data_IF_602711488190
#
_entry.id   IF_602711488190
#
_cell.length_a   1.000
_cell.length_b   1.000
_cell.length_c   1.000
_cell.angle_alpha   90.00
_cell.angle_beta   90.00
_cell.angle_gamma   90.00
#
_symmetry.space_group_name_H-M   'P 1'
#
loop_
_entity.id
_entity.type
_entity.pdbx_description
1 polymer ?
#
# COMPACT_ATOMS: atom_id res chain seq x y z
N UNK A 1 -32.27 20.87 -31.12
CA UNK A 1 -31.59 20.69 -29.86
C UNK A 1 -30.47 20.46 -29.25
N UNK A 2 -29.36 21.51 -28.89
CA UNK A 2 -28.23 21.43 -28.32
C UNK A 2 -27.96 20.36 -27.11
N UNK A 3 -27.13 19.84 -27.08
CA UNK A 3 -26.73 18.61 -25.93
C UNK A 3 -26.01 19.53 -25.24
N UNK A 4 -26.58 19.24 -23.98
CA UNK A 4 -25.51 19.60 -22.58
C UNK A 4 -24.45 18.34 -22.28
N UNK A 5 -22.88 18.51 -22.76
CA UNK A 5 -22.09 17.99 -22.32
C UNK A 5 -21.90 18.28 -20.58
N UNK A 6 -22.22 17.06 -19.72
CA UNK A 6 -21.67 17.59 -18.17
C UNK A 6 -20.66 16.72 -18.11
N UNK A 7 -19.85 18.18 -17.57
CA UNK A 7 -18.32 17.45 -17.58
C UNK A 7 -18.41 16.95 -16.26
N UNK A 8 -17.73 16.21 -15.89
CA UNK A 8 -16.55 15.04 -15.13
C UNK A 8 -15.64 15.43 -14.96
N UNK A 9 -14.88 16.60 -14.34
CA UNK A 9 -13.48 17.11 -13.85
C UNK A 9 -12.47 17.69 -15.18
N UNK A 10 -13.48 19.05 -16.02
CA UNK A 10 -13.06 19.78 -17.00
C UNK A 10 -12.11 19.68 -17.96
N UNK A 11 -12.08 18.16 -18.42
CA UNK A 11 -11.33 17.71 -19.36
C UNK A 11 -12.07 17.74 -20.57
N UNK A 12 -11.79 18.54 -21.52
CA UNK A 12 -12.17 18.63 -23.04
C UNK A 12 -12.33 16.94 -23.78
N UNK A 13 -12.65 15.93 -23.51
CA UNK A 13 -12.31 14.64 -24.22
C UNK A 13 -12.76 14.30 -25.52
N UNK A 14 -11.76 14.11 -26.61
CA UNK A 14 -11.70 14.07 -27.81
C UNK A 14 -12.82 13.02 -28.60
N UNK A 15 -13.12 12.94 -29.32
CA UNK A 15 -14.41 12.40 -29.85
C UNK A 15 -14.39 11.13 -30.42
N UNK A 16 -12.99 10.72 -30.39
CA UNK A 16 -12.31 8.91 -30.49
C UNK A 16 -12.35 8.31 -28.50
N UNK A 17 -11.92 9.64 -27.51
CA UNK A 17 -11.95 9.56 -26.06
C UNK A 17 -13.28 9.48 -25.81
N UNK A 18 -13.99 9.98 -26.13
CA UNK A 18 -15.68 10.21 -25.56
C UNK A 18 -16.36 8.71 -25.93
N UNK A 19 -16.06 8.32 -27.46
CA UNK A 19 -16.56 6.94 -27.62
C UNK A 19 -15.47 5.93 -26.68
N UNK A 20 -14.42 5.84 -26.80
CA UNK A 20 -13.64 4.92 -25.49
C UNK A 20 -14.74 4.76 -24.03
N UNK A 21 -14.70 5.99 -23.73
CA UNK A 21 -15.77 6.16 -22.22
C UNK A 21 -16.70 6.07 -22.16
N UNK A 22 -17.05 5.84 -23.27
CA UNK A 22 -19.38 5.18 -23.33
C UNK A 22 -18.47 3.78 -23.83
N UNK A 23 -17.81 3.06 -24.31
CA UNK A 23 -17.96 1.68 -24.63
C UNK A 23 -17.43 0.88 -22.97
N UNK A 24 -16.58 1.58 -22.65
CA UNK A 24 -16.18 1.38 -21.22
C UNK A 24 -17.39 1.58 -20.29
N UNK A 25 -18.23 2.70 -20.05
CA UNK A 25 -18.89 2.67 -19.31
C UNK A 25 -20.42 1.45 -19.74
N UNK A 26 -20.63 1.39 -20.49
CA UNK A 26 -21.52 0.44 -21.06
C UNK A 26 -20.92 -1.17 -20.89
N UNK A 27 -20.18 -0.98 -20.85
CA UNK A 27 -19.19 -2.31 -20.39
C UNK A 27 -19.23 -2.47 -18.91
N UNK A 28 -18.67 -1.89 -18.06
CA UNK A 28 -18.86 -1.74 -16.63
C UNK A 28 -20.37 -1.93 -16.19
N UNK A 29 -21.01 -1.04 -17.19
CA UNK A 29 -23.04 -1.59 -16.62
C UNK A 29 -23.60 -3.00 -16.78
N UNK A 30 -22.73 -3.47 -17.93
CA UNK A 30 -23.30 -4.90 -18.58
C UNK A 30 -22.41 -5.65 -17.51
N UNK A 31 -21.59 -6.25 -17.20
CA UNK A 31 -20.55 -6.39 -16.36
C UNK A 31 -20.78 -6.53 -14.87
N UNK A 32 -21.68 -5.05 -14.50
CA UNK A 32 -22.52 -5.17 -12.89
C UNK A 32 -23.65 -5.70 -13.25
N UNK A 33 -24.33 -6.25 -14.24
CA UNK A 33 -25.29 -7.13 -13.87
C UNK A 33 -25.42 -7.96 -14.37
N UNK A 34 -24.18 -8.49 -15.16
CA UNK A 34 -23.94 -10.13 -14.86
C UNK A 34 -23.38 -10.84 -14.03
N UNK A 35 -23.71 -9.91 -12.81
CA UNK A 35 -23.04 -10.89 -11.95
C UNK A 35 -21.66 -11.08 -11.42
N UNK A 36 -20.60 -11.52 -12.36
CA UNK A 36 -19.62 -11.63 -12.95
C UNK A 36 -18.88 -11.29 -11.31
N UNK A 37 -17.93 -12.11 -10.98
CA UNK A 37 -16.84 -11.78 -9.45
C UNK A 37 -16.02 -10.27 -10.05
N UNK A 38 -15.43 -9.36 -9.37
CA UNK A 38 -14.51 -8.40 -9.14
C UNK A 38 -13.41 -8.72 -10.31
N UNK A 39 -13.09 -10.22 -10.07
CA UNK A 39 -11.78 -10.34 -10.60
C UNK A 39 -12.27 -10.74 -12.06
N UNK A 40 -13.24 -11.12 -12.67
CA UNK A 40 -13.82 -11.65 -13.65
C UNK A 40 -14.21 -10.40 -14.63
N UNK A 41 -14.76 -9.34 -14.06
CA UNK A 41 -14.78 -8.00 -14.39
C UNK A 41 -13.44 -7.13 -14.67
N UNK A 42 -12.68 -6.88 -14.06
CA UNK A 42 -11.16 -6.72 -14.46
C UNK A 42 -10.89 -7.27 -15.21
N UNK A 43 -10.80 -8.87 -15.35
CA UNK A 43 -9.91 -9.29 -16.28
C UNK A 43 -10.66 -9.36 -18.05
N UNK A 44 -11.93 -9.14 -17.85
CA UNK A 44 -12.87 -8.77 -18.94
C UNK A 44 -12.59 -7.02 -19.56
N UNK A 45 -12.17 -6.00 -18.37
CA UNK A 45 -11.61 -5.24 -18.62
C UNK A 45 -10.19 -4.54 -19.19
N UNK A 46 -9.31 -5.49 -18.85
CA UNK A 46 -8.15 -5.52 -19.49
C UNK A 46 -8.17 -6.29 -20.83
N UNK A 47 -8.91 -7.15 -21.08
CA UNK A 47 -9.17 -7.99 -22.60
C UNK A 47 -9.66 -6.55 -23.79
N UNK A 48 -10.71 -5.68 -23.23
CA UNK A 48 -11.51 -4.68 -24.08
C UNK A 48 -10.39 -3.37 -24.00
N UNK A 49 -9.24 -3.63 -23.48
CA UNK A 49 -8.40 -2.46 -23.61
C UNK A 49 -6.87 -2.48 -24.15
N UNK A 50 -7.00 -4.28 -24.97
CA UNK A 50 -5.85 -4.18 -25.92
C UNK A 50 -6.55 -4.59 -27.13
N UNK A 51 -5.48 -4.22 -28.08
CA UNK A 51 -6.15 -5.09 -29.67
C UNK A 51 -6.83 -6.03 -30.02
N UNK A 52 -7.63 -6.24 -31.00
CA UNK A 52 -7.51 -7.55 -31.17
C UNK A 52 -6.45 -8.72 -31.18
N UNK A 53 -6.88 -9.57 -30.85
CA UNK A 53 -5.65 -10.71 -30.41
C UNK A 53 -5.33 -11.00 -32.23
N UNK A 54 -4.48 -11.22 -32.86
CA UNK A 54 -3.99 -11.78 -33.86
C UNK A 54 -4.52 -13.21 -34.17
N UNK A 55 -3.79 -13.71 -35.29
CA UNK A 55 -3.81 -15.32 -35.09
C UNK A 55 -2.80 -15.64 -34.37
N UNK A 56 -1.36 -15.26 -34.49
CA UNK A 56 -0.16 -15.54 -33.69
C UNK A 56 -0.26 -15.52 -32.23
N UNK A 57 -1.71 -14.70 -31.51
CA UNK A 57 -1.59 -14.29 -30.33
C UNK A 57 -2.08 -15.80 -30.04
N UNK A 58 -3.42 -16.00 -30.73
CA UNK A 58 -4.53 -17.26 -30.43
C UNK A 58 -3.73 -18.30 -30.62
N UNK A 59 -2.36 -18.44 -31.34
CA UNK A 59 -1.39 -19.57 -31.46
C UNK A 59 -0.69 -19.62 -29.55
N UNK A 60 0.07 -18.58 -29.38
CA UNK A 60 0.10 -18.31 -28.55
C UNK A 60 -0.65 -19.09 -27.35
N UNK A 61 -1.84 -18.22 -26.97
CA UNK A 61 -2.66 -18.84 -26.22
C UNK A 61 -3.10 -20.50 -25.91
N UNK A 62 -3.01 -20.72 -27.21
CA UNK A 62 -3.07 -22.01 -26.92
C UNK A 62 -2.09 -23.37 -26.75
N UNK A 63 -0.81 -22.39 -27.33
CA UNK A 63 0.68 -23.09 -26.51
C UNK A 63 0.81 -23.12 -24.85
N UNK A 64 0.04 -21.80 -24.82
CA UNK A 64 -0.04 -21.62 -23.00
C UNK A 64 -0.74 -22.73 -22.39
N UNK A 65 -1.65 -22.79 -23.03
CA UNK A 65 -2.95 -24.05 -22.09
C UNK A 65 -1.97 -25.31 -22.19
N UNK A 66 -1.33 -25.50 -22.94
CA UNK A 66 -0.52 -27.01 -23.39
C UNK A 66 0.41 -27.16 -21.85
N UNK A 67 0.33 -27.62 -20.91
CA UNK A 67 0.95 -27.94 -19.66
C UNK A 67 2.46 -28.10 -19.77
N UNK A 68 3.15 -28.47 -21.31
CA UNK A 68 4.48 -28.75 -21.44
C UNK A 68 5.10 -27.59 -21.72
N UNK A 69 4.74 -26.56 -22.52
CA UNK A 69 5.19 -25.07 -22.66
C UNK A 69 5.56 -23.85 -21.76
N UNK A 70 6.43 -24.04 -21.46
CA UNK A 70 7.53 -22.75 -20.05
C UNK A 70 6.73 -21.29 -21.02
N UNK A 71 5.97 -20.11 -19.87
CA UNK A 71 6.19 -19.30 -20.78
C UNK A 71 7.52 -18.10 -21.27
N UNK A 72 8.04 -18.47 -20.28
CA UNK A 72 9.45 -17.53 -21.11
C UNK A 72 9.82 -18.37 -21.99
N UNK A 73 9.80 -19.69 -22.73
CA UNK A 73 10.61 -20.14 -23.91
C UNK A 73 9.60 -19.84 -25.06
N UNK A 74 8.14 -19.47 -24.88
CA UNK A 74 7.40 -19.03 -25.82
C UNK A 74 7.84 -17.47 -26.13
N UNK A 75 7.82 -16.81 -24.70
CA UNK A 75 8.12 -15.27 -25.18
C UNK A 75 9.59 -14.98 -25.39
N UNK A 76 10.56 -15.37 -25.32
CA UNK A 76 11.78 -15.52 -26.33
C UNK A 76 11.69 -16.13 -27.50
N UNK A 77 10.80 -16.60 -28.02
CA UNK A 77 10.54 -17.50 -29.63
C UNK A 77 9.55 -16.22 -30.01
N UNK A 78 9.00 -15.58 -29.36
CA UNK A 78 8.05 -14.48 -29.88
C UNK A 78 8.93 -13.33 -30.17
N UNK A 79 9.65 -12.94 -29.24
CA UNK A 79 10.63 -11.59 -29.46
C UNK A 79 11.43 -12.10 -30.27
N UNK A 80 12.05 -13.25 -30.58
CA UNK A 80 13.00 -13.34 -31.77
C UNK A 80 12.59 -13.73 -33.21
N UNK A 81 11.36 -13.22 -33.34
CA UNK A 81 10.87 -13.71 -34.44
C UNK A 81 9.80 -12.44 -34.68
N UNK A 82 10.00 -11.13 -33.88
CA UNK A 82 9.26 -9.78 -34.11
C UNK A 82 7.65 -10.22 -34.02
N UNK A 83 7.10 -11.68 -33.31
CA UNK A 83 5.88 -11.87 -32.95
C UNK A 83 5.56 -11.06 -31.32
N UNK A 84 6.45 -10.75 -30.83
CA UNK A 84 6.40 -10.28 -29.12
C UNK A 84 4.94 -9.55 -29.19
N UNK A 85 3.91 -9.58 -28.93
CA UNK A 85 2.55 -8.07 -28.67
C UNK A 85 2.78 -7.89 -27.17
N UNK A 86 1.90 -7.11 -27.41
CA UNK A 86 1.63 -6.91 -25.46
C UNK A 86 0.55 -7.87 -25.04
N UNK A 87 -0.04 -8.56 -25.59
CA UNK A 87 -1.01 -10.21 -25.27
C UNK A 87 -0.03 -10.95 -25.22
N UNK A 88 0.94 -11.59 -26.01
CA UNK A 88 1.91 -12.27 -25.49
C UNK A 88 2.44 -12.17 -24.41
N UNK A 89 2.75 -10.36 -23.98
CA UNK A 89 3.59 -10.52 -22.75
C UNK A 89 2.40 -10.94 -21.43
N UNK A 90 1.31 -9.94 -21.75
CA UNK A 90 0.34 -10.26 -20.62
C UNK A 90 -0.18 -11.83 -20.44
N UNK A 91 0.28 -12.61 -21.24
CA UNK A 91 -0.59 -14.10 -21.49
C UNK A 91 0.50 -15.22 -21.16
N UNK A 92 1.88 -14.71 -20.99
CA UNK A 92 3.05 -15.45 -20.75
C UNK A 92 3.23 -15.09 -19.15
N UNK A 93 3.11 -13.71 -18.39
CA UNK A 93 2.62 -13.30 -17.38
C UNK A 93 1.56 -14.05 -16.40
N UNK A 94 0.63 -13.98 -16.98
CA UNK A 94 -1.00 -14.36 -16.90
C UNK A 94 -0.61 -16.00 -15.93
N UNK A 95 0.08 -16.84 -17.44
CA UNK A 95 0.47 -18.19 -17.52
C UNK A 95 0.70 -18.91 -15.85
N UNK A 96 1.81 -17.85 -15.85
CA UNK A 96 3.04 -17.86 -14.65
C UNK A 96 2.45 -17.94 -13.24
N UNK A 97 1.78 -16.57 -13.23
CA UNK A 97 0.96 -16.24 -12.10
C UNK A 97 -0.08 -17.23 -11.30
N UNK A 98 -0.74 -17.84 -12.48
CA UNK A 98 -2.04 -18.93 -12.37
C UNK A 98 -1.20 -19.85 -11.53
N UNK A 99 -0.23 -20.03 -11.89
CA UNK A 99 0.57 -21.03 -11.39
C UNK A 99 1.11 -20.97 -10.20
N UNK A 100 1.78 -19.66 -10.21
CA UNK A 100 2.26 -19.72 -8.67
C UNK A 100 0.77 -18.96 -7.33
N UNK A 101 -0.41 -18.91 -7.62
CA UNK A 101 -1.46 -18.87 -7.54
C UNK A 101 -1.78 -20.05 -7.02
N UNK A 102 -1.88 -21.05 -7.23
CA UNK A 102 -2.21 -22.77 -6.88
C UNK A 102 -1.90 -22.82 -5.59
N UNK A 103 -0.32 -22.20 -5.23
CA UNK A 103 0.21 -22.19 -3.82
C UNK A 103 -0.42 -21.16 -2.59
N UNK A 104 -0.24 -21.50 -1.38
CA UNK A 104 0.00 -20.40 -0.45
C UNK A 104 1.33 -19.67 -0.26
N UNK A 105 1.09 -18.72 -0.02
CA UNK A 105 2.48 -17.56 -0.30
C UNK A 105 3.35 -18.21 0.69
N UNK A 106 3.37 -18.39 1.78
CA UNK A 106 4.31 -19.67 2.86
C UNK A 106 4.78 -20.54 1.93
N UNK A 107 4.23 -21.27 1.02
CA UNK A 107 4.63 -22.13 0.49
C UNK A 107 5.19 -22.26 -1.20
N UNK A 108 5.19 -20.99 -1.40
CA UNK A 108 5.93 -20.49 -2.78
C UNK A 108 7.11 -20.36 -2.63
N UNK A 109 8.19 -20.36 -2.00
CA UNK A 109 9.77 -20.45 -1.77
C UNK A 109 10.19 -21.45 -3.52
N UNK A 110 9.46 -22.71 -2.82
CA UNK A 110 9.57 -23.78 -3.80
C UNK A 110 9.70 -23.60 -5.41
N UNK A 111 8.79 -22.87 -5.76
CA UNK A 111 8.32 -22.66 -7.28
C UNK A 111 9.15 -21.08 -7.80
N UNK A 112 9.89 -20.36 -6.73
CA UNK A 112 9.78 -18.98 -6.65
C UNK A 112 11.54 -19.11 -7.45
N UNK A 113 12.52 -20.19 -6.62
CA UNK A 113 13.46 -20.61 -7.36
C UNK A 113 13.30 -20.77 -8.63
N UNK A 114 12.28 -21.40 -9.36
CA UNK A 114 12.70 -21.77 -10.58
C UNK A 114 12.09 -20.44 -11.56
N UNK A 115 10.97 -19.85 -10.89
CA UNK A 115 10.26 -19.01 -11.52
C UNK A 115 11.78 -17.75 -11.76
N UNK A 116 12.79 -17.48 -10.88
CA UNK A 116 13.55 -16.74 -11.09
C UNK A 116 14.37 -16.62 -11.77
N UNK A 117 14.91 -18.31 -11.72
CA UNK A 117 15.87 -19.06 -13.33
C UNK A 117 15.08 -18.82 -14.71
N UNK A 118 13.64 -18.36 -14.64
CA UNK A 118 13.20 -18.27 -15.72
C UNK A 118 13.67 -16.73 -16.49
N UNK A 119 13.58 -15.48 -15.66
CA UNK A 119 14.01 -14.54 -15.62
C UNK A 119 12.70 -14.14 -17.35
N UNK A 120 11.98 -14.23 -16.89
CA UNK A 120 10.44 -13.56 -17.56
C UNK A 120 10.28 -12.33 -17.33
N UNK A 121 10.93 -11.69 -16.24
CA UNK A 121 10.33 -10.36 -16.09
C UNK A 121 11.58 -9.40 -16.93
N UNK A 122 12.76 -10.17 -16.22
CA UNK A 122 13.93 -9.70 -16.84
C UNK A 122 13.78 -9.70 -18.70
N UNK A 123 13.68 -11.00 -18.87
CA UNK A 123 13.19 -10.64 -20.74
C UNK A 123 12.53 -9.90 -21.18
N UNK A 124 11.06 -9.64 -20.60
CA UNK A 124 10.34 -8.73 -20.70
C UNK A 124 10.70 -7.13 -20.89
N UNK A 125 11.01 -6.64 -19.48
CA UNK A 125 11.50 -5.23 -19.25
C UNK A 125 13.10 -4.94 -20.02
N UNK A 126 13.53 -6.00 -20.72
CA UNK A 126 14.69 -5.52 -21.45
C UNK A 126 13.78 -5.14 -23.34
N UNK A 127 12.70 -6.15 -23.01
CA UNK A 127 12.23 -6.26 -24.17
C UNK A 127 11.45 -4.55 -24.79
N UNK A 128 10.43 -4.16 -23.62
CA UNK A 128 10.10 -3.09 -23.43
C UNK A 128 11.01 -1.53 -23.45
N UNK A 129 12.21 -1.98 -22.88
CA UNK A 129 12.79 -0.69 -22.96
C UNK A 129 13.46 -0.35 -24.19
N UNK A 130 13.37 -1.59 -25.60
CA UNK A 130 13.62 -1.08 -27.08
C UNK A 130 12.57 0.10 -27.66
N UNK A 131 11.36 0.03 -26.66
CA UNK A 131 10.59 0.88 -27.69
C UNK A 131 9.46 1.15 -26.88
N UNK A 132 9.93 2.40 -25.54
CA UNK A 132 8.56 1.86 -24.71
C UNK A 132 7.93 3.20 -24.23
N UNK A 133 7.81 4.11 -25.58
CA UNK A 133 6.75 4.45 -26.03
C UNK A 133 5.35 2.95 -25.66
N UNK A 134 5.68 2.51 -26.60
CA UNK A 134 4.59 1.62 -27.33
C UNK A 134 4.23 0.81 -26.04
N UNK A 135 5.12 0.64 -24.77
CA UNK A 135 4.72 0.17 -23.51
C UNK A 135 3.83 0.95 -22.48
N UNK A 136 4.11 1.96 -22.75
CA UNK A 136 3.47 3.10 -21.24
C UNK A 136 2.48 3.09 -21.47
N UNK A 137 1.41 3.09 -22.76
CA UNK A 137 0.38 3.05 -23.38
C UNK A 137 -0.62 1.90 -22.90
N UNK A 138 -0.18 0.78 -22.83
CA UNK A 138 -0.42 -0.56 -22.52
C UNK A 138 -0.28 -0.91 -20.84
N UNK A 139 0.29 -0.43 -20.11
CA UNK A 139 1.52 -0.18 -19.12
C UNK A 139 -0.10 0.79 -18.63
N UNK A 140 -0.60 1.70 -18.64
CA UNK A 140 -1.26 2.86 -18.07
C UNK A 140 -2.79 2.10 -18.14
N UNK A 141 -3.46 1.01 -19.69
CA UNK A 141 -4.33 0.68 -19.64
C UNK A 141 -4.75 -0.61 -19.02
N UNK A 142 -3.91 -1.92 -19.02
CA UNK A 142 -3.77 -3.06 -18.14
C UNK A 142 -3.63 -3.54 -16.64
N UNK A 143 -4.38 -2.88 -15.88
CA UNK A 143 -4.00 -2.95 -14.45
C UNK A 143 -3.50 -4.73 -14.05
N UNK A 144 -3.63 -5.58 -14.82
CA UNK A 144 -3.49 -7.39 -14.50
C UNK A 144 -2.21 -7.32 -14.47
N UNK A 145 -1.70 -7.24 -16.12
CA UNK A 145 -0.37 -6.77 -17.06
C UNK A 145 0.63 -6.06 -15.52
N UNK A 146 0.51 -4.82 -15.55
CA UNK A 146 1.52 -3.96 -14.40
C UNK A 146 1.42 -5.04 -13.30
N UNK A 147 -0.02 -5.24 -13.01
CA UNK A 147 0.51 -6.43 -11.31
C UNK A 147 1.67 -7.36 -11.29
N UNK A 148 1.10 -8.03 -12.48
CA UNK A 148 2.04 -9.55 -12.89
C UNK A 148 3.46 -9.13 -13.35
N UNK A 149 3.80 -8.06 -14.32
CA UNK A 149 5.17 -7.45 -14.48
C UNK A 149 5.70 -7.02 -13.28
N UNK A 150 5.52 -6.52 -12.19
CA UNK A 150 5.71 -6.00 -11.15
C UNK A 150 6.23 -7.04 -9.86
N UNK A 151 5.39 -8.16 -9.86
CA UNK A 151 5.59 -9.21 -8.89
C UNK A 151 6.32 -10.31 -9.90
N UNK A 152 6.74 -10.18 -10.76
CA UNK A 152 7.67 -10.88 -11.21
C UNK A 152 9.48 -10.20 -10.81
N UNK A 153 9.13 -8.82 -11.47
CA UNK A 153 10.31 -7.84 -11.27
C UNK A 153 10.87 -8.00 -10.01
N UNK A 154 9.69 -7.95 -8.54
CA UNK A 154 10.21 -8.03 -7.52
C UNK A 154 10.90 -9.50 -6.94
N UNK A 155 10.18 -10.38 -7.63
CA UNK A 155 10.88 -11.82 -7.84
C UNK A 155 12.65 -11.67 -8.54
N UNK A 156 11.99 -11.64 -9.34
CA UNK A 156 13.70 -11.69 -9.98
C UNK A 156 14.70 -10.54 -9.31
N UNK A 157 14.72 -9.49 -8.37
CA UNK A 157 15.56 -8.39 -7.87
C UNK A 157 15.13 -7.14 -8.97
N UNK A 158 14.37 -7.17 -9.79
CA UNK A 158 15.01 -5.93 -10.66
C UNK A 158 14.14 -4.65 -10.52
N UNK A 159 13.98 -4.61 -9.02
CA UNK A 159 13.02 -3.07 -9.01
C UNK A 159 14.39 -1.71 -9.32
N UNK A 160 15.54 -1.70 -9.21
CA UNK A 160 16.47 -0.75 -10.48
C UNK A 160 16.00 -1.01 -11.64
N UNK A 161 16.09 -1.57 -12.41
CA UNK A 161 15.41 -1.72 -13.62
C UNK A 161 14.33 -1.22 -13.58
N UNK A 162 13.42 -1.47 -13.26
CA UNK A 162 11.60 -0.64 -12.92
C UNK A 162 11.95 0.81 -13.10
N UNK A 163 12.95 1.19 -11.79
CA UNK A 163 12.51 2.46 -11.27
C UNK A 163 13.74 3.40 -12.23
N UNK A 164 14.77 3.18 -13.47
CA UNK A 164 15.25 3.34 -14.71
C UNK A 164 13.86 3.16 -15.40
N UNK A 165 13.28 2.81 -16.09
CA UNK A 165 11.84 2.57 -16.56
C UNK A 165 11.06 4.19 -15.84
N UNK A 166 11.51 4.36 -15.03
CA UNK A 166 9.94 5.11 -14.69
C UNK A 166 10.45 6.85 -14.66
N UNK A 167 11.63 6.94 -15.52
CA UNK A 167 12.54 7.73 -15.82
C UNK A 167 12.03 8.43 -17.17
N UNK A 168 12.21 7.42 -18.58
CA UNK A 168 11.58 7.43 -19.64
C UNK A 168 10.24 8.75 -19.58
N UNK A 169 10.43 9.76 -20.17
CA UNK A 169 9.82 10.08 -20.84
C UNK A 169 8.81 9.71 -21.97
N UNK A 170 8.04 9.13 -21.80
CA UNK A 170 7.19 8.28 -22.85
C UNK A 170 6.59 9.85 -23.79
N UNK A 171 5.61 9.57 -24.85
CA UNK A 171 4.91 10.15 -25.25
C UNK A 171 3.65 10.89 -24.87
N UNK A 172 3.61 12.19 -25.11
CA UNK A 172 2.79 12.75 -23.76
C UNK A 172 1.55 12.34 -23.60
N UNK A 173 0.90 11.54 -24.52
CA UNK A 173 -0.73 11.23 -24.17
C UNK A 173 -0.92 10.68 -23.04
N UNK A 174 0.09 9.99 -22.32
CA UNK A 174 -0.44 9.42 -20.77
C UNK A 174 0.67 9.35 -19.66
N UNK A 175 0.67 10.60 -18.83
CA UNK A 175 1.74 10.31 -17.52
C UNK A 175 1.12 9.17 -16.44
N UNK A 176 -0.23 8.74 -16.60
CA UNK A 176 -0.52 7.55 -15.50
C UNK A 176 -0.13 6.38 -14.81
N UNK A 177 1.01 5.72 -15.64
CA UNK A 177 1.08 4.55 -15.87
C UNK A 177 2.05 4.58 -14.61
N UNK A 178 2.66 5.31 -14.64
CA UNK A 178 3.94 5.46 -13.58
C UNK A 178 3.19 4.99 -12.10
N UNK A 179 2.02 6.23 -11.99
CA UNK A 179 1.26 5.57 -10.83
C UNK A 179 0.81 4.15 -10.40
N UNK A 180 0.50 3.69 -11.90
CA UNK A 180 -0.39 2.26 -11.47
C UNK A 180 1.23 1.32 -10.83
N UNK A 181 2.44 1.23 -12.11
CA UNK A 181 3.30 0.31 -11.55
C UNK A 181 4.16 1.07 -10.27
N UNK A 182 4.39 1.94 -9.51
CA UNK A 182 4.80 2.21 -8.54
C UNK A 182 3.42 1.66 -7.30
N UNK A 183 2.50 2.02 -6.99
CA UNK A 183 1.61 0.86 -6.33
C UNK A 183 1.56 -0.18 -6.68
N UNK A 184 1.77 -1.10 -7.90
CA UNK A 184 2.21 -2.41 -8.34
C UNK A 184 3.41 -3.23 -7.67
N UNK A 185 3.84 -2.19 -7.65
CA UNK A 185 5.67 -2.51 -6.96
C UNK A 185 5.56 -2.98 -5.48
N UNK A 186 4.61 -2.06 -4.52
CA UNK A 186 4.99 -1.64 -3.60
C UNK A 186 3.28 -3.12 -3.01
N UNK A 187 2.63 -3.46 -4.02
CA UNK A 187 1.75 -4.40 -3.81
C UNK A 187 2.39 -5.79 -4.02
N UNK A 188 3.52 -5.75 -4.88
CA UNK A 188 4.15 -6.96 -4.96
C UNK A 188 5.74 -7.13 -4.20
N UNK A 189 5.77 -6.29 -3.68
CA UNK A 189 6.92 -6.54 -1.93
C UNK A 189 5.99 -6.90 -1.03
N UNK A 190 4.70 -6.37 -0.85
CA UNK A 190 3.88 -7.15 0.11
C UNK A 190 3.13 -8.51 -0.27
N UNK A 191 3.63 -9.21 -1.44
CA UNK A 191 3.39 -10.30 -1.94
C UNK A 191 4.52 -11.34 -1.45
N UNK A 192 5.71 -10.74 -1.26
CA UNK A 192 7.07 -12.10 -0.87
C UNK A 192 6.72 -12.39 0.28
N UNK A 193 6.71 -10.84 1.24
CA UNK A 193 6.52 -10.93 2.65
C UNK A 193 5.96 -11.76 3.91
N UNK A 194 6.58 -12.80 4.25
CA UNK A 194 6.07 -13.77 4.65
C UNK A 194 5.96 -13.86 6.15
N UNK A 195 6.60 -13.06 7.00
CA UNK A 195 7.26 -12.83 8.00
C UNK A 195 6.99 -11.69 9.32
N UNK A 196 6.01 -10.59 8.79
CA UNK A 196 5.33 -9.47 8.78
C UNK A 196 6.45 -8.38 8.93
N UNK A 197 6.87 -8.49 8.08
CA UNK A 197 8.27 -7.48 8.16
C UNK A 197 7.75 -6.59 6.93
N UNK A 198 7.65 -5.04 7.07
CA UNK A 198 7.42 -4.14 5.84
C UNK A 198 8.75 -3.48 5.52
N UNK A 199 9.84 -3.70 6.28
CA UNK A 199 11.23 -3.03 5.39
C UNK A 199 11.67 -2.62 4.45
N UNK A 200 11.44 -3.89 3.76
CA UNK A 200 11.56 -3.98 2.44
C UNK A 200 10.40 -3.12 1.17
N UNK A 201 9.08 -2.73 1.47
CA UNK A 201 8.69 -2.43 1.28
C UNK A 201 8.67 -0.77 1.57
N UNK A 202 9.16 -0.38 2.67
CA UNK A 202 9.61 0.63 3.72
C UNK A 202 10.49 1.67 2.42
N UNK A 203 11.49 0.55 2.60
CA UNK A 203 12.79 1.29 1.77
C UNK A 203 12.12 1.13 0.14
N UNK A 204 11.79 0.27 -0.30
CA UNK A 204 11.47 0.43 -1.79
C UNK A 204 10.39 2.12 -2.16
N UNK A 205 9.60 2.54 -1.15
CA UNK A 205 8.87 3.31 -0.98
C UNK A 205 9.79 4.77 -0.99
N UNK A 206 10.45 4.76 -0.19
CA UNK A 206 11.46 5.90 0.00
C UNK A 206 12.80 6.08 -1.34
N UNK A 207 12.68 4.93 -1.84
CA UNK A 207 13.66 4.92 -2.97
C UNK A 207 12.90 5.30 -4.07
N UNK A 208 11.57 5.23 -3.96
CA UNK A 208 10.51 5.88 -5.10
C UNK A 208 10.58 7.69 -4.38
N UNK A 209 10.81 7.77 -3.53
CA UNK A 209 10.61 9.49 -3.00
C UNK A 209 11.84 10.19 -3.32
N UNK A 210 12.63 9.51 -3.08
CA UNK A 210 14.43 10.00 -3.39
C UNK A 210 14.60 10.36 -4.97
N UNK A 211 13.81 8.97 -5.57
CA UNK A 211 13.79 9.37 -7.40
C UNK A 211 13.07 10.57 -7.26
N UNK A 212 11.88 10.90 -6.98
CA UNK A 212 11.30 12.02 -7.27
C UNK A 212 11.90 13.86 -6.62
N UNK A 213 12.53 13.20 -5.55
CA UNK A 213 13.45 14.28 -4.87
C UNK A 213 14.78 15.11 -6.08
N UNK A 214 15.36 13.94 -6.06
CA UNK A 214 16.10 14.06 -7.67
C UNK A 214 16.04 14.64 -8.61
N UNK A 215 14.71 14.13 -9.34
CA UNK A 215 13.95 14.73 -10.53
C UNK A 215 13.82 16.76 -10.28
N UNK A 216 13.00 16.89 -9.48
CA UNK A 216 12.37 17.71 -8.52
C UNK A 216 13.52 18.72 -8.36
N UNK A 217 14.77 18.38 -8.18
CA UNK A 217 15.85 19.12 -7.66
C UNK A 217 16.55 19.42 -8.81
N UNK A 218 16.78 18.51 -10.06
CA UNK A 218 17.18 18.80 -11.54
C UNK A 218 16.46 19.71 -12.08
N UNK A 219 14.69 19.58 -11.85
CA UNK A 219 14.16 20.80 -12.90
C UNK A 219 14.58 21.89 -12.24
N UNK A 220 14.38 22.12 -10.79
CA UNK A 220 14.38 23.50 -10.59
C UNK A 220 15.86 24.11 -10.66
N UNK A 221 17.04 23.22 -10.56
CA UNK A 221 18.28 24.07 -11.19
C UNK A 221 18.21 24.46 -12.68
N UNK A 222 17.33 23.40 -13.72
CA UNK A 222 17.67 23.65 -14.79
C UNK A 222 16.51 25.03 -15.17
N UNK A 223 15.39 25.52 -14.55
CA UNK A 223 14.42 26.35 -14.44
C UNK A 223 15.17 27.95 -14.07
N UNK A 224 16.16 27.43 -13.31
CA UNK A 224 16.92 28.62 -12.91
C UNK A 224 18.36 28.91 -13.84
N UNK A 225 18.61 28.41 -14.94
CA UNK A 225 19.26 28.66 -15.51
C UNK A 225 19.32 28.83 -17.56
N UNK A 226 17.98 27.97 -17.40
CA UNK A 226 17.64 27.91 -18.78
C UNK A 226 15.94 28.52 -19.06
N UNK A 227 15.48 29.04 -18.24
CA UNK A 227 14.32 29.18 -18.15
C UNK A 227 13.06 28.30 -18.55
N UNK A 228 12.82 27.36 -18.42
CA UNK A 228 12.28 25.93 -18.94
C UNK A 228 11.15 25.77 -18.65
N UNK A 229 10.07 26.25 -19.19
CA UNK A 229 8.78 26.09 -18.33
C UNK A 229 7.95 25.19 -18.35
N UNK A 230 8.38 23.97 -19.03
CA UNK A 230 7.16 22.52 -18.43
C UNK A 230 8.32 21.59 -17.59
N UNK A 231 7.33 21.52 -16.24
CA UNK A 231 8.29 20.26 -15.06
C UNK A 231 7.99 18.82 -16.03
N UNK A 232 9.11 18.00 -15.93
CA UNK A 232 9.31 16.57 -15.95
C UNK A 232 8.25 15.98 -15.82
N UNK A 233 7.48 14.96 -16.36
CA UNK A 233 6.38 14.63 -15.64
C UNK A 233 6.44 12.96 -14.40
N UNK A 234 7.76 13.09 -13.90
CA UNK A 234 8.02 12.77 -12.42
C UNK A 234 7.79 13.84 -11.09
N UNK A 235 7.99 15.36 -11.65
CA UNK A 235 7.55 16.16 -11.04
C UNK A 235 6.10 17.27 -11.31
N UNK A 236 5.70 16.51 -12.43
CA UNK A 236 4.03 16.98 -12.68
C UNK A 236 3.45 16.43 -12.03
N UNK A 237 3.20 14.64 -12.24
CA UNK A 237 2.20 14.07 -11.77
C UNK A 237 2.19 13.37 -10.31
N UNK A 238 1.01 13.08 -9.81
CA UNK A 238 1.05 12.48 -8.03
C UNK A 238 1.14 11.35 -8.33
N UNK A 239 2.44 10.31 -9.07
CA UNK A 239 3.04 8.52 -8.54
C UNK A 239 3.22 8.26 -7.40
N UNK A 240 3.26 8.96 -6.59
CA UNK A 240 3.41 8.38 -5.33
C UNK A 240 2.21 8.29 -4.31
N UNK A 241 1.21 8.76 -4.76
CA UNK A 241 -0.43 8.80 -3.83
C UNK A 241 -0.26 7.09 -3.55
N UNK A 242 -0.95 6.93 -5.21
CA UNK A 242 -1.38 5.44 -4.51
C UNK A 242 -0.18 4.57 -4.05
N UNK A 243 0.64 4.48 -3.93
CA UNK A 243 1.72 3.79 -3.13
C UNK A 243 2.06 3.95 -1.73
N UNK A 244 1.75 5.25 -1.38
CA UNK A 244 1.98 5.74 -0.31
C UNK A 244 0.59 5.35 0.71
N UNK A 245 -1.11 5.00 0.07
CA UNK A 245 -2.20 4.89 0.32
C UNK A 245 -1.87 3.26 0.80
N UNK A 246 -0.76 1.97 -0.30
CA UNK A 246 -0.97 1.20 -0.33
C UNK A 246 -0.39 0.76 1.05
N UNK A 247 1.32 1.61 1.31
CA UNK A 247 1.92 1.48 2.35
C UNK A 247 1.47 1.58 3.32
N UNK A 248 0.74 1.96 3.60
CA UNK A 248 -0.47 2.30 5.21
C UNK A 248 -1.00 1.53 5.18
N UNK A 249 -1.69 0.64 3.93
CA UNK A 249 -2.63 -0.30 4.25
C UNK A 249 -1.63 -1.64 4.27
N UNK A 250 -0.69 -1.74 4.21
CA UNK A 250 0.46 -2.58 4.73
C UNK A 250 0.90 -3.00 6.01
N UNK A 251 1.14 -1.48 6.65
CA UNK A 251 1.61 -1.14 8.02
C UNK A 251 0.23 -1.46 8.93
N UNK A 252 -0.67 -1.53 8.46
CA UNK A 252 -2.06 -1.08 9.27
C UNK A 252 -3.04 -2.27 9.20
N UNK A 253 -2.34 -3.66 8.39
CA UNK A 253 -2.90 -4.15 7.63
C UNK A 253 -3.67 -5.44 9.03
N UNK A 254 -4.76 -4.83 9.72
CA UNK A 254 -5.62 -6.01 10.69
C UNK A 254 -5.16 -7.62 10.43
N UNK A 255 -4.30 -8.60 9.63
CA UNK A 255 -4.36 -9.65 9.38
C UNK A 255 -3.90 -10.22 10.75
N UNK A 256 -2.86 -10.06 11.26
CA UNK A 256 -1.93 -10.24 12.85
C UNK A 256 -2.34 -9.09 13.71
N UNK A 257 -2.80 -10.37 15.13
CA UNK A 257 -2.89 -9.53 16.00
C UNK A 257 -2.09 -8.18 16.35
N UNK A 258 -0.97 -8.51 16.22
CA UNK A 258 0.83 -7.31 16.53
C UNK A 258 1.06 -6.26 14.93
N UNK A 259 0.11 -6.36 13.88
CA UNK A 259 0.49 -5.78 12.84
C UNK A 259 2.08 -6.51 11.86
N UNK A 260 2.58 -5.58 11.80
CA UNK A 260 4.24 -5.86 11.24
C UNK A 260 5.18 -5.51 11.99
N UNK A 261 5.46 -6.63 13.45
CA UNK A 261 5.86 -6.01 14.81
C UNK A 261 7.01 -6.62 14.39
N UNK A 262 7.78 -6.81 13.01
CA UNK A 262 9.16 -7.29 12.71
C UNK A 262 9.80 -5.95 12.05
N UNK A 263 8.86 -5.18 11.91
CA UNK A 263 9.21 -3.99 10.99
C UNK A 263 10.63 -3.07 11.72
N UNK A 264 11.67 -2.84 11.40
CA UNK A 264 12.13 -2.16 12.12
C UNK A 264 11.64 -0.49 12.63
N UNK A 265 11.65 -0.56 14.27
CA UNK A 265 10.71 0.67 14.03
C UNK A 265 11.58 1.82 13.80
N UNK A 266 12.79 1.93 13.30
CA UNK A 266 13.17 3.37 12.60
C UNK A 266 12.56 3.81 11.57
N UNK A 267 13.05 2.73 10.72
CA UNK A 267 11.94 2.31 9.33
C UNK A 267 10.59 3.35 9.26
N UNK A 268 10.11 2.65 10.73
CA UNK A 268 8.60 3.17 10.62
C UNK A 268 8.53 4.35 11.54
N UNK A 269 8.98 4.42 12.13
CA UNK A 269 9.47 6.09 12.63
C UNK A 269 9.59 7.29 11.10
N UNK A 270 10.56 6.96 9.85
CA UNK A 270 11.02 7.44 9.08
C UNK A 270 9.66 8.07 8.59
N UNK A 271 8.45 6.49 8.26
CA UNK A 271 7.38 6.43 7.14
C UNK A 271 6.42 7.34 8.40
N UNK A 272 6.33 7.69 9.55
CA UNK A 272 5.50 8.69 10.43
C UNK A 272 5.75 10.08 10.53
N UNK A 273 7.03 9.93 9.93
CA UNK A 273 7.74 11.97 10.32
C UNK A 273 7.46 12.00 8.58
N UNK A 274 7.39 11.14 7.69
CA UNK A 274 6.74 11.28 6.21
C UNK A 274 5.44 11.88 6.14
N UNK A 275 4.81 11.20 6.79
CA UNK A 275 3.15 11.26 6.27
C UNK A 275 3.25 12.60 7.22
N UNK A 276 3.78 12.76 8.96
CA UNK A 276 3.58 13.92 9.47
C UNK A 276 3.51 15.38 8.65
N UNK A 277 4.97 15.24 8.20
CA UNK A 277 5.75 16.62 8.33
C UNK A 277 5.89 17.12 6.41
N UNK A 278 5.70 15.93 5.68
CA UNK A 278 6.34 16.31 4.05
C UNK A 278 4.99 16.27 3.48
N UNK A 279 3.87 15.10 3.43
CA UNK A 279 2.61 14.86 2.83
C UNK A 279 1.82 16.08 3.19
N UNK A 280 1.73 16.43 4.41
CA UNK A 280 0.49 17.98 4.05
C UNK A 280 1.13 19.16 3.87
N UNK A 281 2.18 19.24 3.46
CA UNK A 281 2.88 20.62 2.63
C UNK A 281 2.49 20.20 1.27
N UNK A 282 2.75 19.01 0.54
CA UNK A 282 1.86 19.44 -0.39
C UNK A 282 0.74 19.65 -0.98
N UNK A 283 -0.29 20.51 -0.47
CA UNK A 283 -1.59 20.42 0.17
C UNK A 283 -2.84 19.23 -0.66
N UNK A 284 -2.45 18.09 -0.49
CA UNK A 284 -2.90 16.90 -1.03
C UNK A 284 -4.02 16.21 -0.17
N UNK A 285 -3.83 16.73 1.10
CA UNK A 285 -4.64 16.21 2.12
C UNK A 285 -5.23 16.71 3.12
N UNK A 286 -6.78 16.80 3.48
CA UNK A 286 -6.93 17.37 4.40
C UNK A 286 -6.64 17.05 5.66
N UNK A 287 -6.81 17.93 6.97
CA UNK A 287 -6.31 17.44 8.32
C UNK A 287 -6.57 16.89 8.70
N UNK A 288 -8.02 16.57 8.36
CA UNK A 288 -8.77 15.68 9.32
C UNK A 288 -8.16 14.08 8.20
N UNK A 289 -7.94 14.27 6.92
CA UNK A 289 -7.04 12.95 6.79
C UNK A 289 -5.88 12.88 7.21
N UNK A 290 -5.05 13.85 7.31
CA UNK A 290 -3.88 13.17 8.06
C UNK A 290 -3.98 13.09 9.49
N UNK A 291 -5.02 13.58 10.13
CA UNK A 291 -5.21 13.10 11.67
C UNK A 291 -5.56 11.27 11.47
N UNK A 292 -6.31 11.17 11.03
CA UNK A 292 -6.69 9.64 10.66
C UNK A 292 -5.63 8.72 10.39
N UNK A 293 -4.76 8.74 9.32
CA UNK A 293 -3.75 8.68 9.03
C UNK A 293 -2.67 8.36 10.07
N UNK A 294 -2.43 9.46 10.61
CA UNK A 294 -1.45 9.37 11.68
C UNK A 294 -1.83 8.70 13.06
N UNK A 295 -3.21 8.66 13.12
CA UNK A 295 -3.57 7.66 14.00
C UNK A 295 -3.63 6.12 14.05
N UNK A 296 -4.61 5.83 12.56
CA UNK A 296 -3.99 4.52 12.30
C UNK A 296 -2.83 3.82 12.10
N UNK A 297 -1.70 4.86 11.81
CA UNK A 297 -0.46 4.31 12.06
C UNK A 297 0.47 3.98 13.49
N UNK A 298 0.36 5.21 14.32
CA UNK A 298 0.13 4.76 15.79
C UNK A 298 -0.49 3.93 16.66
N UNK A 299 -1.03 3.14 15.94
CA UNK A 299 -1.75 2.35 16.71
C UNK A 299 -1.33 0.96 16.11
N UNK A 300 -0.22 1.11 15.33
CA UNK A 300 0.69 0.18 14.48
C UNK A 300 2.01 -0.19 14.82
N UNK A 301 2.48 0.46 15.62
CA UNK A 301 3.65 1.18 15.54
C UNK A 301 4.44 -0.12 15.92
N UNK A 302 5.62 -0.32 15.81
CA UNK A 302 6.25 -1.65 16.32
C UNK A 302 6.91 -1.68 17.42
N UNK A 303 7.78 -0.56 18.03
CA UNK A 303 8.03 -0.68 19.00
C UNK A 303 7.00 0.27 20.36
N UNK A 304 6.40 0.86 19.66
CA UNK A 304 5.23 1.46 21.03
C UNK A 304 3.91 1.84 20.51
N UNK A 305 2.65 1.19 20.82
CA UNK A 305 1.38 1.73 19.94
C UNK A 305 0.71 2.66 21.10
N UNK A 306 0.69 3.92 20.61
CA UNK A 306 -0.16 5.40 21.00
C UNK A 306 -1.69 5.54 20.33
N UNK A 307 -2.23 5.33 21.79
CA UNK A 307 -3.58 5.38 21.44
C UNK A 307 -3.85 7.13 21.65
N UNK A 308 -3.28 7.95 21.65
CA UNK A 308 -3.68 9.32 21.46
C UNK A 308 -3.96 9.99 20.88
N UNK A 309 -3.94 10.22 19.72
CA UNK A 309 -3.91 10.53 18.15
C UNK A 309 -5.10 10.39 17.92
N UNK A 310 -5.62 8.76 18.12
CA UNK A 310 -7.01 8.07 17.87
C UNK A 310 -7.93 8.58 18.79
N UNK A 311 -7.66 9.01 20.11
CA UNK A 311 -8.73 9.31 21.30
C UNK A 311 -8.93 11.05 20.91
N UNK A 312 -7.83 11.12 20.13
CA UNK A 312 -8.02 12.58 20.20
C UNK A 312 -9.12 12.77 18.83
N UNK A 313 -9.01 11.97 18.18
CA UNK A 313 -9.72 11.92 16.79
C UNK A 313 -11.30 11.24 17.11
N UNK A 314 -11.54 10.35 18.16
CA UNK A 314 -12.65 9.85 18.10
C UNK A 314 -13.77 10.42 19.47
N UNK A 315 -12.59 11.66 19.86
CA UNK A 315 -13.24 12.53 21.18
C UNK A 315 -13.73 13.81 20.08
N UNK A 316 -13.39 14.11 18.74
CA UNK A 316 -13.97 14.37 17.63
C UNK A 316 -14.92 14.23 16.95
N UNK A 317 -15.06 13.19 16.45
CA UNK A 317 -16.13 12.08 16.46
C UNK A 317 -17.43 11.81 16.88
N UNK A 318 -17.19 11.92 18.40
CA UNK A 318 -18.03 11.67 19.60
C UNK A 318 -18.86 12.99 19.71
N UNK A 319 -18.13 14.41 19.07
CA UNK A 319 -18.70 15.89 19.39
C UNK A 319 -19.33 15.93 17.99
N UNK A 320 -19.04 15.89 16.91
CA UNK A 320 -18.80 16.15 15.69
C UNK A 320 -20.16 15.65 14.71
N UNK A 321 -20.15 14.04 15.41
CA UNK A 321 -20.74 13.07 14.52
C UNK A 321 -19.24 12.41 13.24
N UNK A 322 -20.28 11.88 11.99
CA UNK A 322 -19.33 11.79 10.94
C UNK A 322 -18.52 13.31 10.25
N UNK A 323 -19.21 14.08 10.64
CA UNK A 323 -18.20 15.17 10.12
C UNK A 323 -17.31 15.39 10.43
N UNK A 324 -16.42 15.15 11.89
CA UNK A 324 -15.14 14.89 12.24
C UNK A 324 -14.05 14.32 11.11
N UNK A 325 -14.54 13.21 10.37
CA UNK A 325 -13.60 12.74 9.08
C UNK A 325 -13.91 12.84 7.85
N UNK A 326 -14.33 14.09 7.31
CA UNK A 326 -14.73 14.85 6.15
C UNK A 326 -13.93 16.02 6.05
N UNK A 327 -13.24 16.39 4.62
CA UNK A 327 -14.25 17.05 3.89
C UNK A 327 -14.57 15.88 2.17
N UNK A 328 -13.71 15.01 1.68
CA UNK A 328 -13.87 14.44 0.16
C UNK A 328 -14.08 13.36 0.45
N UNK A 329 -14.29 12.60 1.30
CA UNK A 329 -14.42 11.02 1.46
C UNK A 329 -15.78 10.25 1.47
N UNK A 330 -16.98 10.59 1.06
CA UNK A 330 -18.12 10.27 0.55
C UNK A 330 -18.12 9.37 -0.35
N UNK A 331 -16.84 8.46 -0.91
CA UNK A 331 -16.90 7.40 -1.73
C UNK A 331 -17.11 6.32 -1.44
N UNK A 332 -17.05 5.80 0.04
CA UNK A 332 -16.51 4.91 0.73
C UNK A 332 -17.70 3.92 1.38
N UNK A 333 -18.55 4.40 1.41
CA UNK A 333 -19.81 3.58 1.82
C UNK A 333 -20.00 2.57 3.12
N UNK A 334 -20.47 1.24 3.15
CA UNK A 334 -20.51 0.70 3.97
C UNK A 334 -19.05 0.43 4.33
N UNK A 335 -17.62 0.91 3.91
CA UNK A 335 -16.44 0.66 4.41
C UNK A 335 -16.06 1.50 5.40
N UNK A 336 -16.34 2.47 5.05
CA UNK A 336 -15.69 3.44 6.14
C UNK A 336 -16.25 3.27 7.31
N UNK A 337 -17.63 2.57 7.68
CA UNK A 337 -18.65 1.83 9.17
C UNK A 337 -17.54 1.43 9.79
N UNK A 338 -17.01 0.15 8.42
CA UNK A 338 -16.11 -0.70 9.33
C UNK A 338 -14.38 -0.77 10.10
N UNK A 339 -13.90 0.46 9.13
CA UNK A 339 -12.82 1.71 9.39
C UNK A 339 -13.14 2.11 10.42
N UNK A 340 -14.17 2.84 10.78
CA UNK A 340 -14.35 3.85 12.33
C UNK A 340 -14.36 2.42 13.27
N UNK A 341 -15.31 1.38 13.04
CA UNK A 341 -15.24 0.24 14.00
C UNK A 341 -13.82 -0.81 14.70
N UNK A 342 -13.04 -0.83 12.99
CA UNK A 342 -11.64 -0.97 13.38
C UNK A 342 -10.89 -0.38 14.32
N UNK A 343 -10.89 1.28 13.92
CA UNK A 343 -10.21 2.23 14.54
C UNK A 343 -10.37 2.15 16.42
N UNK A 344 -11.85 2.19 16.52
CA UNK A 344 -12.47 2.35 17.65
C UNK A 344 -11.93 0.82 18.34
N UNK A 345 -12.02 -0.27 18.43
CA UNK A 345 -11.95 -1.17 18.61
C UNK A 345 -9.71 -1.44 19.09
N UNK A 346 -9.48 -1.29 18.27
CA UNK A 346 -7.94 -1.55 17.76
C UNK A 346 -7.44 0.06 19.27
N UNK A 347 -8.01 1.21 19.40
CA UNK A 347 -7.64 2.09 20.19
C UNK A 347 -8.00 1.81 21.26
N UNK A 348 -8.96 1.05 22.08
CA UNK A 348 -9.52 0.43 23.07
C UNK A 348 -8.39 -0.73 23.55
N UNK A 349 -7.83 -1.41 22.59
CA UNK A 349 -7.53 -2.72 22.65
C UNK A 349 -5.64 -1.83 23.25
N UNK A 350 -5.08 -1.12 22.44
CA UNK A 350 -4.28 -0.52 22.73
C UNK A 350 -3.86 0.56 24.54
N UNK A 351 -4.65 1.06 24.28
CA UNK A 351 -5.69 1.58 25.61
C UNK A 351 -5.24 0.64 26.94
N UNK A 352 -6.29 -0.12 26.45
CA UNK A 352 -5.69 -1.22 27.71
C UNK A 352 -4.38 -1.52 27.46
N UNK A 353 -3.88 -2.52 26.63
CA UNK A 353 -2.24 -2.37 26.44
C UNK A 353 -1.59 -1.38 27.15
N UNK A 354 -1.54 -0.37 27.08
CA UNK A 354 -0.92 1.18 28.01
C UNK A 354 -1.35 1.05 29.39
N UNK A 355 -1.73 0.84 30.09
CA UNK A 355 -2.92 0.83 31.06
C UNK A 355 -3.54 2.14 31.31
N UNK A 356 -4.23 2.31 30.17
CA UNK A 356 -4.90 4.28 30.00
C UNK A 356 -6.03 3.44 29.82
N UNK A 357 -6.97 2.41 31.16
CA UNK A 357 -8.10 2.04 31.49
C UNK A 357 -9.62 2.77 31.70
N UNK A 358 -8.71 4.20 31.86
CA UNK A 358 -9.62 5.20 31.58
C UNK A 358 -10.28 5.71 30.38
N UNK A 359 -9.18 6.14 29.48
CA UNK A 359 -9.80 5.86 27.86
C UNK A 359 -9.85 4.72 27.51
N UNK A 360 -9.74 3.36 27.77
CA UNK A 360 -10.24 2.43 27.08
C UNK A 360 -11.97 2.44 27.26
N UNK A 361 -11.93 2.34 28.34
CA UNK A 361 -13.58 2.31 29.12
C UNK A 361 -14.34 3.38 28.82
N UNK A 362 -13.78 5.03 28.32
CA UNK A 362 -14.37 5.95 27.71
C UNK A 362 -14.81 5.44 26.37
N UNK A 363 -13.77 4.85 25.74
CA UNK A 363 -13.85 4.35 24.16
C UNK A 363 -14.97 3.47 24.14
N UNK A 364 -14.86 2.26 24.73
CA UNK A 364 -15.92 0.94 24.85
C UNK A 364 -17.20 1.84 25.26
N UNK A 365 -17.51 2.70 26.18
CA UNK A 365 -18.84 3.32 26.42
C UNK A 365 -19.78 4.09 25.39
N UNK A 366 -18.46 5.08 24.80
CA UNK A 366 -18.95 5.85 23.84
C UNK A 366 -19.37 5.25 22.36
N UNK A 367 -18.70 4.33 22.06
CA UNK A 367 -18.77 3.50 20.65
C UNK A 367 -19.16 2.29 21.09
N UNK A 368 -20.13 1.39 21.55
CA UNK A 368 -20.29 -0.20 22.13
C UNK A 368 -20.30 -0.62 20.54
N UNK A 369 -21.58 0.05 19.64
CA UNK A 369 -22.27 -0.60 19.20
C UNK A 369 -20.88 -0.92 17.91
N UNK A 370 -20.16 0.52 17.69
CA UNK A 370 -18.81 0.10 16.66
C UNK A 370 -17.74 -0.65 17.34
N UNK A 371 -17.44 -1.12 18.60
CA UNK A 371 -16.49 -1.77 19.17
C UNK A 371 -16.89 -2.99 18.38
N UNK A 372 -18.39 -3.24 19.03
CA UNK A 372 -18.96 -4.73 18.84
C UNK A 372 -19.05 -5.27 17.17
N UNK A 373 -19.51 -3.88 16.18
CA UNK A 373 -18.89 -4.68 14.75
C UNK A 373 -17.40 -4.92 13.92
N UNK A 374 -16.80 -4.43 14.82
CA UNK A 374 -15.24 -4.59 14.46
C UNK A 374 -15.21 -6.35 14.48
N UNK A 375 -14.89 -6.71 13.58
CA UNK A 375 -14.42 -8.67 13.45
C UNK A 375 -13.25 -8.93 14.20
N UNK A 376 -13.39 -9.25 15.56
CA UNK A 376 -12.80 -9.75 16.31
C UNK A 376 -11.46 -10.90 15.47
N UNK A 377 -10.04 -10.77 15.97
CA UNK A 377 -9.04 -11.84 15.72
C UNK A 377 -9.68 -13.05 16.27
N UNK A 378 -9.40 -14.35 15.33
CA UNK A 378 -9.19 -15.21 15.51
C UNK A 378 -8.69 -15.76 16.89
N UNK A 379 -9.06 -16.31 17.95
CA UNK A 379 -8.38 -16.83 19.00
C UNK A 379 -7.47 -17.97 18.61
N UNK A 380 -7.48 -18.43 17.91
CA UNK A 380 -6.19 -19.13 17.31
C UNK A 380 -4.84 -18.64 16.66
N UNK A 381 -5.65 -17.41 16.07
CA UNK A 381 -4.32 -16.79 15.41
C UNK A 381 -3.81 -15.52 16.75
N UNK A 382 -4.15 -15.33 17.52
CA UNK A 382 -3.37 -14.65 18.72
C UNK A 382 -2.73 -15.61 19.65
N UNK A 383 -3.18 -17.24 20.02
CA UNK A 383 -2.51 -18.18 20.73
C UNK A 383 -0.73 -18.10 19.83
N UNK A 384 -1.87 -18.70 18.53
CA UNK A 384 -0.41 -18.90 17.36
C UNK A 384 1.24 -17.77 17.49
N UNK A 385 0.88 -16.54 17.86
CA UNK A 385 1.12 -15.36 17.91
C UNK A 385 2.04 -15.10 19.13
N UNK A 386 1.57 -15.74 20.01
CA UNK A 386 1.99 -16.19 21.96
C UNK A 386 2.63 -16.92 21.77
N UNK A 387 2.87 -17.97 20.77
CA UNK A 387 3.38 -19.74 21.19
C UNK A 387 4.87 -19.21 20.28
N UNK A 388 4.58 -18.88 19.36
CA UNK A 388 5.92 -18.33 18.04
C UNK A 388 6.53 -17.09 18.77
N UNK A 389 6.02 -16.15 19.38
CA UNK A 389 6.93 -14.85 19.88
C UNK A 389 7.20 -14.75 21.13
N UNK A 390 6.46 -15.71 21.93
CA UNK A 390 6.46 -15.57 23.18
C UNK A 390 7.41 -14.99 24.72
N UNK A 391 8.60 -15.21 24.39
CA UNK A 391 9.97 -14.50 25.10
C UNK A 391 10.39 -13.34 24.06
N UNK A 392 10.18 -13.19 22.82
CA UNK A 392 10.18 -12.30 21.97
C UNK A 392 9.75 -10.85 21.94
N UNK A 393 8.49 -10.69 22.79
CA UNK A 393 7.47 -10.10 22.93
C UNK A 393 7.82 -9.07 23.86
N UNK A 394 7.70 -7.53 23.27
CA UNK A 394 7.60 -6.44 24.40
C UNK A 394 5.92 -6.55 25.43
N UNK A 395 6.78 -6.33 26.51
CA UNK A 395 5.56 -6.46 27.72
C UNK A 395 4.21 -5.59 26.64
N UNK A 396 4.19 -4.39 26.39
CA UNK A 396 2.79 -3.97 25.81
C UNK A 396 2.20 -4.79 24.67
N UNK A 397 2.98 -5.27 24.11
CA UNK A 397 3.04 -6.21 22.89
C UNK A 397 2.14 -7.48 23.38
N UNK A 398 2.90 -8.18 24.43
CA UNK A 398 1.97 -8.72 25.31
C UNK A 398 0.63 -9.24 25.76
N UNK A 399 0.58 -7.51 26.41
CA UNK A 399 -1.00 -6.85 27.17
C UNK A 399 -1.85 -7.06 25.71
N UNK A 400 -1.50 -6.20 25.01
CA UNK A 400 -2.26 -6.43 23.68
C UNK A 400 -2.23 -7.61 22.95
N UNK A 401 -1.81 -8.44 22.80
CA UNK A 401 -2.04 -9.63 23.01
C UNK A 401 -3.35 -10.00 24.10
N UNK A 402 -2.91 -10.01 24.95
CA UNK A 402 -3.90 -10.13 26.21
C UNK A 402 -5.47 -9.48 26.14
N UNK A 403 -5.02 -8.32 25.90
CA UNK A 403 -6.41 -7.31 25.59
C UNK A 403 -7.71 -7.71 24.60
N UNK A 404 -7.01 -8.26 23.44
CA UNK A 404 -7.12 -8.88 22.53
C UNK A 404 -8.07 -10.55 22.24
N UNK A 405 -7.36 -11.16 23.15
CA UNK A 405 -7.82 -12.06 23.54
C UNK A 405 -8.95 -11.87 24.45
N UNK A 406 -9.35 -11.09 25.48
CA UNK A 406 -10.54 -10.67 26.24
C UNK A 406 -11.57 -10.07 25.52
N UNK A 407 -11.32 -9.31 24.71
CA UNK A 407 -12.16 -8.86 23.62
C UNK A 407 -12.75 -10.31 22.70
N UNK A 408 -12.33 -11.03 22.50
CA UNK A 408 -13.18 -12.19 21.77
C UNK A 408 -14.12 -12.68 23.01
N UNK A 409 -15.44 -12.82 22.35
CA UNK A 409 -16.88 -13.46 22.80
C UNK A 409 -16.62 -14.15 24.00
N UNK A 410 -15.83 -15.27 23.90
CA UNK A 410 -15.95 -16.25 24.76
C UNK A 410 -15.24 -15.33 26.12
N UNK A 411 -14.61 -14.06 26.35
CA UNK A 411 -14.22 -13.71 27.76
C UNK A 411 -15.45 -12.59 27.75
N UNK A 412 -16.40 -12.51 27.50
CA UNK A 412 -17.08 -10.94 27.40
C UNK A 412 -17.79 -11.49 29.14
N UNK A 413 -17.37 -12.45 30.25
CA UNK A 413 -17.96 -12.38 31.52
C UNK A 413 -16.61 -11.55 32.23
N UNK A 414 -15.40 -11.21 31.25
CA UNK A 414 -13.99 -10.42 32.49
C UNK A 414 -14.02 -9.20 32.48
N UNK A 415 -14.26 -8.42 30.56
CA UNK A 415 -14.77 -7.25 30.49
C UNK A 415 -15.28 -6.69 31.34
N UNK A 416 -16.83 -7.08 31.81
CA UNK A 416 -18.16 -6.93 32.42
C UNK A 416 -17.33 -6.78 33.70
N UNK A 417 -16.80 -7.63 34.69
CA UNK A 417 -17.20 -7.64 35.92
C UNK A 417 -15.52 -6.96 36.46
N UNK A 418 -14.41 -7.14 35.88
CA UNK A 418 -13.34 -6.12 36.01
C UNK A 418 -13.75 -4.23 35.70
N UNK A 419 -14.46 -4.44 34.53
CA UNK A 419 -14.45 -2.75 34.34
C UNK A 419 -15.51 -2.34 35.55
N UNK A 420 -16.88 -2.63 35.55
CA UNK A 420 -17.58 -2.65 36.85
C UNK A 420 -16.67 -2.67 38.49
N UNK A 421 -15.70 -3.48 38.69
CA UNK A 421 -15.19 -3.35 40.19
C UNK A 421 -13.59 -2.62 40.21
N UNK A 422 -13.15 -1.53 39.52
CA UNK A 422 -11.95 -1.27 39.21
C UNK A 422 -12.53 0.35 39.53
N UNK A 423 -11.99 0.52 40.65
CA UNK A 423 -12.58 2.28 41.13
C UNK A 423 -12.09 3.43 40.10
N UNK A 424 -13.34 3.93 40.10
CA UNK A 424 -13.14 5.41 39.01
C UNK A 424 -11.46 6.26 39.97
N UNK A 425 -10.60 5.95 38.73
CA UNK A 425 -9.59 6.63 39.02
C UNK A 425 -9.61 8.28 38.25
N UNK A 426 -9.35 9.29 39.14
CA UNK A 426 -9.20 10.41 38.84
C UNK A 426 -8.49 10.21 37.87
N UNK A 427 -8.49 11.21 36.27
CA UNK A 427 -7.38 11.48 35.88
C UNK A 427 -6.30 11.56 36.21
N UNK A 428 -5.22 10.87 36.60
CA UNK A 428 -4.37 11.21 36.70
C UNK A 428 -3.59 12.23 35.77
N UNK A 429 -3.62 13.71 36.37
CA UNK A 429 -2.97 14.97 35.71
C UNK A 429 -1.73 14.82 35.57
N UNK A 430 -1.27 14.19 34.14
CA UNK A 430 -0.74 15.16 33.55
C UNK A 430 -0.12 14.30 32.08
N UNK A 431 -1.49 14.33 31.26
CA UNK A 431 -1.24 13.95 29.67
C UNK A 431 0.55 14.62 29.38
N UNK A 432 1.15 15.36 29.16
CA UNK A 432 2.02 16.02 29.14
C UNK A 432 3.56 15.68 29.77
N UNK A 433 3.18 14.62 30.79
CA UNK A 433 4.53 13.83 31.39
C UNK A 433 3.98 12.48 30.67
N UNK A 434 3.37 12.22 30.38
CA UNK A 434 3.65 10.59 29.14
C UNK A 434 4.33 10.84 27.82
N UNK A 435 3.24 12.00 27.51
CA UNK A 435 3.88 12.61 25.77
C UNK A 435 5.62 13.03 26.07
N UNK A 436 6.24 13.41 27.20
CA UNK A 436 7.12 14.21 27.12
C UNK A 436 8.52 12.88 27.54
N UNK A 437 8.02 11.64 27.39
CA UNK A 437 8.44 10.68 28.30
C UNK A 437 8.60 9.90 26.60
N UNK A 438 7.48 9.52 25.59
CA UNK A 438 7.57 9.37 24.33
C UNK A 438 8.37 10.21 23.70
N UNK A 439 8.30 11.41 23.45
CA UNK A 439 9.43 12.64 23.00
C UNK A 439 10.50 12.55 23.31
N UNK A 440 11.01 12.06 24.62
CA UNK A 440 12.70 11.56 25.55
C UNK A 440 12.81 10.57 24.27
N UNK A 441 12.20 9.53 24.36
CA UNK A 441 12.38 8.30 23.65
C UNK A 441 12.70 8.55 22.46
N UNK A 442 11.78 9.59 21.44
CA UNK A 442 12.01 9.85 20.39
C UNK A 442 13.25 10.64 19.54
N UNK A 443 13.25 11.95 20.56
CA UNK A 443 14.67 12.92 21.00
C UNK A 443 15.97 12.19 21.29
N UNK A 444 16.17 11.16 21.65
CA UNK A 444 17.70 10.02 22.27
C UNK A 444 17.89 9.28 20.66
N UNK A 445 16.94 9.04 19.68
CA UNK A 445 17.27 8.33 18.91
C UNK A 445 17.96 9.57 17.77
N UNK A 446 18.27 10.66 17.58
CA UNK A 446 18.71 12.25 16.95
C UNK A 446 19.66 12.42 17.55
N UNK A 447 20.20 12.16 19.04
CA UNK A 447 21.33 13.00 19.39
C UNK A 447 22.25 11.73 19.15
N UNK A 448 22.09 10.40 18.94
CA UNK A 448 23.11 9.65 18.72
C UNK A 448 23.70 9.53 17.51
N UNK A 449 23.15 10.46 16.13
CA UNK A 449 23.64 10.33 14.99
C UNK A 449 24.18 11.84 14.56
N UNK A 450 24.75 12.28 15.35
CA UNK A 450 26.33 13.51 15.03
C UNK A 450 27.31 13.51 16.10
N UNK A 451 28.30 12.33 15.78
CA UNK A 451 29.78 13.28 15.94
C UNK A 451 30.36 12.64 14.71
N UNK A 452 31.03 13.22 13.62
CA UNK A 452 31.77 12.09 12.91
C UNK A 452 32.99 12.52 13.48
N UNK A 453 34.00 11.79 14.04
CA UNK A 453 35.10 11.59 14.29
C UNK A 453 35.63 12.07 12.72
N UNK A 454 36.83 13.68 13.13
CA UNK A 454 37.72 13.48 12.10
C UNK A 454 38.61 12.54 11.99
N UNK A 455 38.74 11.68 11.30
CA UNK A 455 39.71 10.83 11.46
C UNK A 455 40.72 11.85 10.34
N UNK A 456 41.59 12.20 11.28
CA UNK A 456 43.01 12.95 10.73
C UNK A 456 43.76 11.73 10.18
N UNK A 457 43.86 11.89 8.74
CA UNK A 457 44.54 11.07 8.00
C UNK A 457 46.22 11.59 7.83
N UNK A 458 47.23 10.96 8.47
CA UNK A 458 48.42 10.75 8.76
C UNK A 458 48.87 11.11 7.26
N UNK A 459 49.50 11.90 6.45
CA UNK A 459 50.50 12.09 5.53
C UNK A 459 51.72 11.60 5.86
N UNK A 460 52.40 10.39 5.37
CA UNK A 460 53.64 9.98 5.88
C UNK A 460 54.01 9.74 4.24
N UNK A 461 54.88 9.90 3.58
CA UNK A 461 56.32 10.01 2.33
C UNK A 461 56.41 8.48 2.07
#
# INVERSE_FOLDING_TARGET
MKASSKTHHGHVYTKEEAIEVRQYIQFKEDALRSGLSYQDRNRLEAQTLLSPKSVEDRQVERELKDTSSRPIEILQRCIKSGLASPHVLHMCFDAQFQDQQRYPRRKRSGIHQQQREDQLAHTALLYMLQDPGKWTSVLYKNTFFVDNLCYFAVLEGLQDIIMRFLRITPEPDNPYWRAKVVTAMILSEDAFDVHFCADDVIKLYFSLVDLREVEHSQYNAQTQQSGIEEAPPLVNFDFLHGAGVKLRNVLTRGIEPLGRYRTDPALYGKVLQHFAHVLPVENKHSQQEMDWIISELQLHHTAGYNEEPALGLLRKYAKLGQHAFLPEAWRHGPQLAQSIANLVKRTADVAEANSNMSAARWVFNTFEKGYFQAKPFPLERIQHTLNDLGSSLTHVQRRLCNALMCSNSDTRRLLSERVVKAPALQPATDPAAHANKFQNMLGTVTKDAKQPETQKRGFGL
#
